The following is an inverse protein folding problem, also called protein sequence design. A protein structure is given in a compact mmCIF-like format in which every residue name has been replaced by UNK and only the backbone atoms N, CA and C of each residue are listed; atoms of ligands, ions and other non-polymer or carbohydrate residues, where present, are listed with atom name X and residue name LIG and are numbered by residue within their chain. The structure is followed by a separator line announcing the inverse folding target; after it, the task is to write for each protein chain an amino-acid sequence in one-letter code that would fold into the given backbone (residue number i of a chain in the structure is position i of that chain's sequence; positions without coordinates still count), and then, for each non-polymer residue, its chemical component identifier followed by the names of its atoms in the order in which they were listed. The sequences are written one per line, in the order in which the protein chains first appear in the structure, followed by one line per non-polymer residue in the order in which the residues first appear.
data_IF_655946963696
#
_entry.id   IF_655946963696
#
_cell.length_a   1.000
_cell.length_b   1.000
_cell.length_c   1.000
_cell.angle_alpha   90.00
_cell.angle_beta   90.00
_cell.angle_gamma   90.00
#
_symmetry.space_group_name_H-M   'P 1'
#
loop_
_entity.id
_entity.type
_entity.pdbx_description
1 polymer ?
#
# COMPACT_ATOMS: atom_id res chain seq x y z
N UNK A 1 11.18 -20.01 -17.91
CA UNK A 1 10.38 -21.03 -17.37
C UNK A 1 9.48 -21.75 -17.91
N UNK A 2 9.03 -23.03 -17.99
CA UNK A 2 8.60 -24.01 -18.91
C UNK A 2 6.82 -23.51 -18.96
N UNK A 3 6.57 -23.91 -20.05
CA UNK A 3 5.24 -23.61 -20.61
C UNK A 3 4.32 -24.23 -20.26
N UNK A 4 4.50 -24.95 -19.62
CA UNK A 4 3.76 -25.81 -18.75
C UNK A 4 2.88 -25.49 -17.81
N UNK A 5 3.05 -23.77 -17.09
CA UNK A 5 2.27 -23.79 -16.38
C UNK A 5 0.61 -23.27 -16.52
N UNK A 6 0.77 -22.54 -17.75
CA UNK A 6 -0.46 -22.05 -18.79
C UNK A 6 -1.32 -23.49 -18.74
N UNK A 7 -1.41 -25.08 -18.02
CA UNK A 7 -2.48 -25.26 -18.03
C UNK A 7 -3.86 -24.75 -18.49
N UNK A 8 -4.82 -25.34 -19.40
CA UNK A 8 -6.24 -25.04 -19.01
C UNK A 8 -6.58 -25.05 -17.64
N UNK A 9 -7.42 -24.71 -16.84
CA UNK A 9 -8.04 -24.66 -15.88
C UNK A 9 -8.82 -25.51 -16.12
N UNK A 10 -9.36 -25.87 -17.42
CA UNK A 10 -10.75 -26.51 -17.51
C UNK A 10 -10.04 -28.54 -17.20
N UNK A 11 -8.11 -28.26 -17.84
CA UNK A 11 -8.00 -29.81 -17.63
C UNK A 11 -7.76 -30.17 -16.39
N UNK A 12 -6.71 -28.99 -15.53
CA UNK A 12 -6.77 -29.06 -13.93
C UNK A 12 -7.67 -29.65 -13.22
N UNK A 13 -9.28 -29.15 -13.45
CA UNK A 13 -10.14 -29.24 -12.61
C UNK A 13 -10.91 -30.51 -12.80
N UNK A 14 -11.02 -30.75 -14.41
CA UNK A 14 -11.27 -32.15 -14.36
C UNK A 14 -10.08 -33.28 -13.86
N UNK A 15 -8.71 -33.10 -13.86
CA UNK A 15 -7.62 -33.88 -13.55
C UNK A 15 -7.81 -33.79 -11.44
N UNK A 16 -7.78 -32.93 -10.79
CA UNK A 16 -8.22 -32.82 -9.62
C UNK A 16 -9.11 -32.55 -8.92
N UNK A 17 -10.27 -32.55 -9.47
CA UNK A 17 -11.47 -32.23 -8.52
C UNK A 17 -13.23 -32.63 -9.66
N UNK A 18 -12.46 -33.37 -10.63
CA UNK A 18 -13.73 -34.41 -11.35
C UNK A 18 -14.47 -33.50 -12.00
N UNK A 19 -14.41 -32.11 -11.97
CA UNK A 19 -15.96 -31.35 -12.51
C UNK A 19 -15.21 -31.31 -13.74
N UNK A 20 -16.87 -31.56 -14.85
CA UNK A 20 -17.13 -31.92 -16.05
C UNK A 20 -17.59 -30.48 -16.73
N UNK A 21 -18.08 -30.20 -15.82
CA UNK A 21 -18.79 -28.09 -16.40
C UNK A 21 -18.64 -27.14 -15.39
N UNK A 22 -17.94 -25.89 -16.08
CA UNK A 22 -17.48 -25.19 -15.11
C UNK A 22 -18.50 -24.00 -15.14
N UNK A 23 -20.15 -24.03 -15.94
CA UNK A 23 -20.99 -23.24 -16.32
C UNK A 23 -21.91 -23.75 -15.58
N UNK A 24 -21.72 -24.87 -14.80
CA UNK A 24 -22.67 -25.01 -13.36
C UNK A 24 -22.00 -24.55 -12.02
N UNK A 25 -21.14 -23.71 -11.65
CA UNK A 25 -20.14 -22.83 -10.73
C UNK A 25 -20.85 -21.52 -10.70
N UNK A 26 -20.70 -21.32 -9.28
CA UNK A 26 -20.51 -19.64 -8.85
C UNK A 26 -19.65 -18.85 -9.26
N UNK A 27 -19.02 -17.57 -9.58
CA UNK A 27 -17.71 -17.09 -9.77
C UNK A 27 -17.10 -17.16 -8.54
N UNK A 28 -18.12 -17.24 -7.42
CA UNK A 28 -17.17 -17.19 -6.35
C UNK A 28 -16.27 -18.66 -6.09
N UNK A 29 -17.28 -19.86 -6.58
CA UNK A 29 -16.33 -20.85 -6.85
C UNK A 29 -15.52 -20.86 -7.43
N UNK A 30 -15.37 -20.81 -8.53
CA UNK A 30 -14.34 -20.19 -9.83
C UNK A 30 -13.18 -19.66 -9.47
N UNK A 31 -13.07 -18.47 -8.36
CA UNK A 31 -11.98 -17.63 -8.00
C UNK A 31 -11.32 -18.57 -6.98
N UNK A 32 -11.85 -19.24 -6.28
CA UNK A 32 -11.51 -19.95 -4.83
C UNK A 32 -10.84 -21.25 -5.66
N UNK A 33 -11.14 -21.67 -6.62
CA UNK A 33 -10.22 -22.67 -7.25
C UNK A 33 -9.40 -22.25 -8.51
N UNK A 34 -9.57 -21.23 -8.43
CA UNK A 34 -7.97 -20.42 -9.36
C UNK A 34 -7.21 -20.72 -8.04
N UNK A 35 -7.80 -19.95 -6.97
CA UNK A 35 -6.39 -20.14 -5.79
C UNK A 35 -5.84 -20.92 -5.09
N UNK A 36 -6.81 -22.10 -5.96
CA UNK A 36 -6.28 -23.40 -4.92
C UNK A 36 -5.11 -24.34 -5.85
N UNK A 37 -5.49 -23.98 -7.13
CA UNK A 37 -4.76 -24.77 -8.20
C UNK A 37 -3.60 -24.18 -8.82
N UNK A 38 -3.29 -22.53 -8.76
CA UNK A 38 -2.62 -21.66 -8.87
C UNK A 38 -1.75 -21.01 -7.05
N UNK A 39 -1.06 -21.88 -6.61
CA UNK A 39 -0.65 -21.33 -5.41
C UNK A 39 0.64 -20.44 -5.61
N UNK A 40 0.82 -20.23 -4.74
CA UNK A 40 1.45 -18.79 -4.05
C UNK A 40 3.29 -19.26 -4.47
N UNK A 41 3.70 -20.69 -4.08
CA UNK A 41 5.08 -21.43 -4.02
C UNK A 41 5.42 -21.46 -5.07
N UNK A 42 4.39 -21.40 -6.34
CA UNK A 42 4.90 -21.88 -7.54
C UNK A 42 4.97 -20.67 -8.94
N UNK A 43 3.86 -20.18 -8.81
CA UNK A 43 3.24 -19.17 -9.56
C UNK A 43 4.31 -18.14 -10.01
N UNK A 44 4.43 -17.35 -9.15
CA UNK A 44 5.55 -16.14 -8.94
C UNK A 44 7.07 -16.45 -8.47
N UNK A 45 7.73 -17.18 -7.70
CA UNK A 45 8.63 -17.58 -6.69
C UNK A 45 9.71 -17.50 -7.60
N UNK A 46 10.29 -17.62 -8.19
CA UNK A 46 11.47 -17.84 -8.95
C UNK A 46 11.84 -16.21 -9.42
N UNK A 47 10.27 -15.43 -10.01
CA UNK A 47 10.45 -14.45 -10.84
C UNK A 47 10.51 -13.46 -9.98
N UNK A 48 10.00 -13.23 -9.32
CA UNK A 48 9.47 -11.83 -7.86
C UNK A 48 10.46 -12.52 -6.49
N UNK A 49 11.05 -13.34 -6.53
CA UNK A 49 11.44 -13.64 -5.19
C UNK A 49 11.66 -12.62 -3.84
N UNK A 50 11.82 -10.90 -3.87
CA UNK A 50 11.46 -10.48 -2.98
C UNK A 50 9.98 -9.52 -2.92
N UNK A 51 9.31 -9.85 -3.84
CA UNK A 51 8.06 -9.30 -4.08
C UNK A 51 7.03 -10.72 -3.76
N UNK A 52 7.14 -11.70 -3.73
CA UNK A 52 6.56 -13.05 -3.61
C UNK A 52 4.82 -12.76 -2.99
N UNK A 53 4.91 -11.99 -1.87
CA UNK A 53 3.83 -12.00 -1.37
C UNK A 53 2.80 -10.98 -1.98
N UNK A 54 3.13 -9.56 -2.84
CA UNK A 54 3.06 -8.54 -3.39
C UNK A 54 2.49 -9.22 -4.67
N UNK A 55 3.14 -10.33 -5.29
CA UNK A 55 2.92 -10.69 -6.55
C UNK A 55 1.40 -11.47 -6.71
N UNK A 56 1.95 -12.21 -5.61
CA UNK A 56 0.59 -13.50 -5.96
C UNK A 56 -0.59 -12.53 -5.17
N UNK A 57 -0.95 -11.52 -4.41
CA UNK A 57 -1.64 -11.01 -3.90
C UNK A 57 -2.24 -10.00 -4.52
N UNK A 58 -1.51 -9.45 -5.47
CA UNK A 58 -1.76 -8.86 -6.81
C UNK A 58 -2.64 -9.70 -7.66
N UNK A 59 -1.72 -10.96 -8.30
CA UNK A 59 -2.84 -11.63 -8.97
C UNK A 59 -3.62 -12.17 -8.53
N UNK A 60 -4.19 -12.52 -7.19
CA UNK A 60 -5.83 -12.64 -6.43
C UNK A 60 -6.70 -11.48 -7.11
N UNK A 61 -6.18 -10.16 -6.66
CA UNK A 61 -7.18 -8.86 -6.84
C UNK A 61 -7.14 -8.99 -8.37
N UNK A 62 -6.26 -9.05 -9.69
CA UNK A 62 -6.47 -9.35 -11.00
C UNK A 62 -7.31 -9.94 -11.15
N UNK A 63 -7.59 -11.21 -10.57
CA UNK A 63 -8.11 -12.53 -10.89
C UNK A 63 -9.85 -11.83 -10.55
N UNK A 64 -9.68 -11.50 -9.39
CA UNK A 64 -11.03 -10.94 -9.03
C UNK A 64 -11.49 -9.53 -9.59
N UNK A 65 -10.97 -8.88 -10.52
CA UNK A 65 -10.96 -8.14 -11.50
C UNK A 65 -11.54 -8.20 -12.75
N UNK A 66 -10.78 -9.37 -13.40
CA UNK A 66 -10.91 -9.71 -14.90
C UNK A 66 -11.92 -11.28 -14.79
N UNK A 67 -12.81 -11.26 -13.58
CA UNK A 67 -13.49 -12.34 -13.89
C UNK A 67 -14.98 -11.71 -13.15
N UNK A 68 -16.13 -10.79 -13.42
CA UNK A 68 -16.95 -10.15 -12.84
C UNK A 68 -18.28 -11.23 -12.30
N UNK A 69 -18.79 -10.58 -11.39
CA UNK A 69 -19.91 -11.43 -11.15
C UNK A 69 -21.14 -11.70 -11.76
N UNK A 70 -21.37 -11.11 -12.39
CA UNK A 70 -21.94 -11.31 -13.91
C UNK A 70 -21.83 -11.69 -15.46
N UNK A 71 -20.49 -12.67 -15.30
CA UNK A 71 -19.92 -13.02 -16.44
C UNK A 71 -20.28 -14.78 -16.83
N UNK A 72 -20.78 -15.03 -17.67
CA UNK A 72 -20.81 -16.52 -18.39
C UNK A 72 -19.36 -17.06 -17.98
N UNK A 73 -19.29 -17.80 -17.28
CA UNK A 73 -17.86 -18.65 -16.68
C UNK A 73 -17.66 -20.07 -17.63
N UNK A 74 -17.53 -19.49 -19.36
CA UNK A 74 -17.16 -20.04 -20.03
C UNK A 74 -15.54 -20.54 -19.48
N UNK A 75 -14.94 -21.90 -19.81
CA UNK A 75 -13.89 -22.04 -19.95
C UNK A 75 -12.48 -21.22 -20.70
N UNK A 76 -13.19 -20.64 -21.42
CA UNK A 76 -12.03 -20.22 -22.34
C UNK A 76 -12.43 -18.74 -21.53
N UNK A 77 -13.22 -17.78 -21.47
CA UNK A 77 -13.57 -16.72 -21.16
C UNK A 77 -12.61 -16.55 -19.40
N UNK A 78 -12.45 -17.64 -18.51
CA UNK A 78 -11.81 -18.29 -17.23
C UNK A 78 -10.40 -18.33 -17.61
N UNK A 79 -10.33 -18.61 -18.64
CA UNK A 79 -8.89 -18.97 -19.11
C UNK A 79 -7.69 -17.56 -19.73
N UNK A 80 -8.51 -16.75 -20.09
CA UNK A 80 -8.56 -15.74 -20.65
C UNK A 80 -7.83 -14.70 -19.91
N UNK A 81 -8.67 -14.72 -18.53
CA UNK A 81 -9.03 -13.94 -17.59
C UNK A 81 -7.47 -14.02 -16.72
N UNK A 82 -7.47 -15.68 -16.11
CA UNK A 82 -6.21 -16.24 -15.94
C UNK A 82 -5.23 -15.25 -16.31
N UNK A 83 -5.07 -15.91 -18.05
CA UNK A 83 -3.60 -15.24 -18.83
C UNK A 83 -3.46 -13.71 -18.52
N UNK A 84 -4.46 -13.23 -18.50
CA UNK A 84 -4.43 -11.77 -18.75
C UNK A 84 -3.83 -11.42 -16.99
N UNK A 85 -4.51 -11.90 -16.22
CA UNK A 85 -4.45 -11.28 -14.79
C UNK A 85 -2.75 -11.63 -14.59
N UNK A 86 -1.89 -12.49 -14.73
CA UNK A 86 -1.04 -13.31 -14.97
C UNK A 86 0.01 -12.24 -15.38
N UNK A 87 -0.30 -11.88 -16.36
CA UNK A 87 0.22 -10.75 -17.35
C UNK A 87 0.18 -9.12 -17.15
N UNK A 88 -1.13 -9.02 -16.20
CA UNK A 88 -0.77 -7.75 -15.52
C UNK A 88 0.06 -7.61 -14.45
N UNK A 89 -0.37 -8.80 -13.80
CA UNK A 89 0.83 -8.62 -12.19
C UNK A 89 2.29 -8.48 -13.04
N UNK A 90 2.64 -8.99 -14.08
CA UNK A 90 3.99 -9.41 -14.19
C UNK A 90 4.37 -7.55 -14.66
N UNK A 91 3.57 -6.86 -15.65
CA UNK A 91 3.50 -5.66 -15.59
C UNK A 91 3.83 -4.88 -14.47
N UNK A 92 3.18 -5.00 -13.39
CA UNK A 92 3.25 -4.42 -11.83
C UNK A 92 4.24 -4.43 -11.27
N UNK A 93 4.61 -5.66 -11.55
CA UNK A 93 5.59 -6.06 -10.16
C UNK A 93 7.10 -5.98 -10.64
N UNK A 94 7.23 -5.70 -12.40
CA UNK A 94 7.95 -5.69 -13.07
C UNK A 94 8.24 -3.83 -13.30
N UNK A 95 7.08 -3.08 -13.26
CA UNK A 95 7.33 -1.38 -12.74
C UNK A 95 7.82 -1.26 -11.23
N UNK A 96 7.51 -2.12 -10.10
CA UNK A 96 8.11 -1.93 -8.77
C UNK A 96 9.70 -2.44 -9.16
N UNK A 97 10.03 -3.45 -9.60
CA UNK A 97 11.55 -3.33 -9.78
C UNK A 97 12.08 -2.30 -10.07
N UNK A 98 11.42 -1.95 -11.15
CA UNK A 98 12.42 -0.73 -11.88
C UNK A 98 12.04 0.62 -11.07
N UNK A 99 11.28 0.46 -10.00
CA UNK A 99 11.04 1.67 -9.23
C UNK A 99 12.10 1.13 -7.98
N UNK A 100 12.71 0.10 -7.88
CA UNK A 100 13.55 -0.03 -6.31
C UNK A 100 14.89 0.21 -7.34
N UNK A 101 15.22 0.09 -8.80
CA UNK A 101 16.11 0.00 -9.45
C UNK A 101 16.88 1.39 -9.10
N UNK A 102 16.11 2.93 -9.32
CA UNK A 102 16.97 4.21 -8.62
C UNK A 102 16.98 4.68 -7.66
N UNK A 103 17.08 3.23 -6.62
CA UNK A 103 17.56 3.72 -5.44
C UNK A 103 18.45 3.52 -5.39
N UNK A 104 19.41 4.44 -4.60
CA UNK A 104 20.63 4.18 -4.39
C UNK A 104 21.72 2.95 -4.41
N UNK A 105 21.56 2.12 -3.00
CA UNK A 105 21.92 1.61 -2.50
C UNK A 105 20.82 -0.04 -2.57
N UNK A 106 21.24 -1.27 -2.13
CA UNK A 106 20.77 -2.31 -1.84
C UNK A 106 19.97 -2.23 -0.50
N UNK A 107 20.20 -1.45 0.59
CA UNK A 107 19.79 -1.02 1.62
C UNK A 107 18.13 -0.57 1.39
N UNK A 108 18.24 0.54 0.89
CA UNK A 108 17.17 1.06 0.68
C UNK A 108 16.17 0.40 -0.25
N UNK A 109 16.45 -0.35 -1.40
CA UNK A 109 16.33 -1.48 -2.13
C UNK A 109 15.26 -2.08 -1.29
N UNK A 110 16.07 -2.96 -0.32
CA UNK A 110 15.38 -3.76 0.09
C UNK A 110 14.18 -3.58 1.47
N UNK A 111 14.37 -2.16 2.14
CA UNK A 111 13.24 -1.76 2.73
C UNK A 111 12.23 -1.14 1.88
N UNK A 112 12.06 -0.45 0.23
CA UNK A 112 11.45 -0.39 -0.32
C UNK A 112 10.71 -2.27 -0.61
N UNK A 113 11.43 -3.19 -0.90
CA UNK A 113 10.15 -4.29 -1.51
C UNK A 113 9.71 -4.88 -0.28
N UNK A 114 10.26 -4.44 1.13
CA UNK A 114 9.61 -5.05 2.67
C UNK A 114 8.88 -4.07 2.98
N UNK A 115 8.76 -3.30 2.09
CA UNK A 115 7.08 -1.91 2.79
C UNK A 115 5.75 -2.79 1.37
N UNK A 116 6.62 -2.54 0.28
CA UNK A 116 5.55 -3.11 -0.69
C UNK A 116 5.36 -4.43 -0.39
N UNK A 117 5.92 -5.39 0.08
CA UNK A 117 5.36 -7.18 0.48
C UNK A 117 5.02 -7.05 1.50
N UNK A 118 4.73 -6.28 1.77
CA UNK A 118 3.67 -6.86 3.74
C UNK A 118 3.12 -5.09 4.32
N UNK A 119 2.23 -4.68 3.38
CA UNK A 119 1.53 -3.40 3.62
C UNK A 119 0.26 -3.01 2.76
N UNK A 120 -0.31 -4.49 2.46
CA UNK A 120 -1.24 -4.39 1.07
C UNK A 120 -2.43 -4.98 1.88
N UNK A 121 -2.37 -5.50 3.14
CA UNK A 121 -3.75 -6.78 3.21
C UNK A 121 -4.82 -6.01 3.09
N UNK A 122 -5.31 -4.73 3.69
CA UNK A 122 -6.63 -3.94 3.73
C UNK A 122 -7.16 -3.93 2.45
N UNK A 123 -6.28 -3.64 1.33
CA UNK A 123 -6.77 -2.97 0.33
C UNK A 123 -7.19 -4.41 -0.54
N UNK A 124 -6.53 -5.51 -0.03
CA UNK A 124 -6.98 -6.96 -0.94
C UNK A 124 -8.33 -7.55 0.16
N UNK A 125 -8.58 -7.29 1.46
CA UNK A 125 -9.66 -7.84 2.29
C UNK A 125 -10.89 -7.15 1.26
N UNK A 126 -10.66 -5.81 0.85
CA UNK A 126 -11.87 -5.18 0.26
C UNK A 126 -12.40 -6.08 -1.29
N UNK A 127 -11.53 -6.76 -1.64
CA UNK A 127 -12.19 -7.60 -2.72
C UNK A 127 -13.04 -8.60 -1.50
N UNK A 128 -14.56 -9.17 -1.98
CA UNK A 128 -15.18 -10.05 -1.17
C UNK A 128 -14.90 -11.59 -1.43
N UNK A 129 -14.46 -11.76 -2.63
CA UNK A 129 -14.16 -13.09 -3.01
C UNK A 129 -12.54 -13.79 -2.14
N UNK A 130 -12.09 -12.88 -1.72
CA UNK A 130 -10.45 -13.27 -1.45
C UNK A 130 -10.63 -12.68 0.36
N UNK A 131 -11.45 -11.59 0.58
CA UNK A 131 -12.29 -11.73 1.71
C UNK A 131 -12.76 -13.25 2.40
N UNK A 132 -13.65 -13.63 1.67
CA UNK A 132 -14.11 -15.07 1.98
C UNK A 132 -13.28 -16.23 1.91
N UNK A 133 -12.24 -16.04 1.36
CA UNK A 133 -11.53 -16.96 0.72
C UNK A 133 -9.96 -17.59 1.82
N UNK A 134 -9.75 -15.97 1.96
CA UNK A 134 -9.30 -15.94 3.18
C UNK A 134 -9.42 -16.41 4.33
N UNK A 135 -10.78 -15.92 4.96
CA UNK A 135 -11.27 -15.69 5.99
C UNK A 135 -11.69 -17.67 6.23
N UNK A 136 -12.31 -18.24 5.81
CA UNK A 136 -12.50 -19.55 5.58
C UNK A 136 -11.28 -20.19 5.66
N UNK A 137 -10.32 -20.34 4.63
CA UNK A 137 -8.89 -20.85 5.21
C UNK A 137 -8.48 -20.98 6.28
N UNK A 138 -8.80 -19.47 7.05
CA UNK A 138 -8.08 -19.42 8.62
C UNK A 138 -9.37 -19.84 9.54
N UNK A 139 -10.36 -20.05 9.38
CA UNK A 139 -11.47 -20.88 9.89
C UNK A 139 -11.16 -22.14 10.14
N UNK A 140 -11.07 -22.68 8.76
CA UNK A 140 -10.87 -24.35 8.75
C UNK A 140 -9.53 -24.58 9.18
N UNK A 141 -8.31 -24.16 8.79
CA UNK A 141 -7.22 -23.85 10.03
C UNK A 141 -7.03 -24.26 11.44
N UNK A 142 -7.80 -22.85 11.59
CA UNK A 142 -8.12 -23.32 13.44
C UNK A 142 -9.22 -24.06 13.67
N UNK A 143 -9.58 -24.51 13.45
CA UNK A 143 -10.43 -25.04 13.75
C UNK A 143 -10.41 -26.84 13.45
N UNK A 144 -9.48 -26.90 12.83
CA UNK A 144 -8.93 -28.32 12.58
C UNK A 144 -7.99 -28.11 13.54
N UNK A 145 -7.28 -27.21 13.91
CA UNK A 145 -6.22 -27.39 14.51
C UNK A 145 -6.41 -27.85 16.69
N UNK A 146 -7.57 -26.55 16.76
CA UNK A 146 -7.77 -26.66 18.15
C UNK A 146 -9.22 -26.14 17.94
N UNK A 147 -10.57 -27.15 18.30
CA UNK A 147 -11.72 -26.64 18.04
C UNK A 147 -12.22 -25.52 19.43
N UNK A 148 -11.96 -26.24 20.34
CA UNK A 148 -12.59 -26.08 21.54
C UNK A 148 -11.70 -24.13 21.76
N UNK A 149 -11.45 -23.97 21.28
CA UNK A 149 -10.48 -22.73 21.62
C UNK A 149 -11.56 -21.61 21.38
N UNK A 150 -12.05 -21.57 20.23
CA UNK A 150 -13.22 -20.37 20.07
C UNK A 150 -14.24 -20.09 21.32
N UNK A 151 -14.76 -21.00 21.98
CA UNK A 151 -15.24 -20.76 23.16
C UNK A 151 -14.76 -20.81 24.21
N UNK A 152 -13.47 -20.50 24.20
CA UNK A 152 -12.82 -20.55 25.73
C UNK A 152 -12.51 -18.80 25.93
N UNK A 153 -12.28 -17.80 25.57
CA UNK A 153 -12.67 -16.37 25.50
C UNK A 153 -13.70 -15.88 25.23
N UNK A 154 -14.38 -14.43 25.75
CA UNK A 154 -15.17 -13.62 25.40
C UNK A 154 -14.91 -13.08 23.94
N UNK A 155 -15.52 -12.34 23.10
CA UNK A 155 -15.24 -11.98 21.92
C UNK A 155 -14.41 -9.79 22.65
N UNK A 156 -14.74 -10.04 23.60
CA UNK A 156 -13.94 -8.71 23.68
C UNK A 156 -12.56 -9.19 24.61
N UNK A 157 -12.61 -10.24 25.72
CA UNK A 157 -11.32 -10.46 26.35
C UNK A 157 -10.01 -10.53 25.09
N UNK A 158 -10.62 -11.48 23.85
CA UNK A 158 -9.97 -11.94 22.99
C UNK A 158 -9.42 -11.02 22.04
N UNK A 159 -10.43 -9.69 21.86
CA UNK A 159 -9.95 -8.49 21.45
C UNK A 159 -8.89 -7.76 22.24
N UNK A 160 -9.12 -7.59 23.39
CA UNK A 160 -7.97 -6.92 24.38
C UNK A 160 -6.65 -7.90 24.56
N UNK A 161 -6.79 -9.52 24.43
CA UNK A 161 -5.14 -9.93 24.16
C UNK A 161 -5.03 -9.53 23.01
N UNK A 162 -5.51 -9.98 21.82
CA UNK A 162 -5.15 -8.83 20.39
C UNK A 162 -4.06 -8.02 20.24
N UNK A 163 -4.94 -6.65 20.87
CA UNK A 163 -4.07 -5.20 20.59
C UNK A 163 -2.93 -5.27 21.71
N UNK A 164 -2.71 -6.35 22.73
CA UNK A 164 -1.56 -6.04 23.33
C UNK A 164 -0.19 -6.85 22.57
N UNK A 165 0.80 -5.76 23.06
CA UNK A 165 2.26 -6.94 22.77
C UNK A 165 2.19 -8.51 23.06
N UNK A 166 2.93 -9.09 22.38
CA UNK A 166 3.47 -10.37 22.73
C UNK A 166 4.24 -10.45 23.70
N UNK A 167 4.20 -11.81 24.91
CA UNK A 167 5.01 -11.45 25.94
C UNK A 167 6.31 -11.53 25.21
N UNK A 168 6.25 -12.43 24.37
CA UNK A 168 7.97 -12.82 23.98
C UNK A 168 8.37 -12.14 22.61
N UNK A 169 7.43 -10.99 22.20
CA UNK A 169 8.41 -10.13 21.45
C UNK A 169 7.32 -8.76 21.72
N UNK A 170 8.29 -7.91 21.11
CA UNK A 170 7.56 -6.16 21.34
C UNK A 170 6.59 -5.88 20.17
N UNK A 171 6.63 -6.71 19.16
CA UNK A 171 5.13 -6.70 18.09
C UNK A 171 3.83 -7.00 18.77
N UNK A 172 3.30 -6.39 18.57
CA UNK A 172 1.27 -6.68 18.64
C UNK A 172 0.77 -8.01 17.99
N UNK A 173 0.08 -8.70 18.68
CA UNK A 173 -0.75 -9.72 18.11
C UNK A 173 -1.29 -9.50 16.78
N UNK A 174 -1.99 -8.78 16.56
CA UNK A 174 -2.71 -8.10 14.95
C UNK A 174 -1.65 -8.03 14.39
N UNK A 175 -0.59 -7.44 14.97
CA UNK A 175 0.35 -7.25 13.72
C UNK A 175 1.17 -8.63 13.45
N UNK A 176 1.37 -9.71 14.15
CA UNK A 176 1.55 -10.98 13.48
C UNK A 176 0.79 -11.49 12.64
N UNK A 177 -0.99 -11.24 12.87
CA UNK A 177 -1.48 -11.85 12.49
C UNK A 177 -2.10 -11.10 10.91
N UNK A 178 -1.51 -9.76 10.71
CA UNK A 178 -1.54 -9.53 9.62
C UNK A 178 -0.17 -9.73 8.24
N UNK A 179 0.97 -10.17 9.84
CA UNK A 179 2.20 -11.11 8.71
C UNK A 179 1.81 -12.13 7.82
N UNK A 180 1.33 -13.08 9.01
CA UNK A 180 0.83 -14.37 8.26
C UNK A 180 0.02 -14.43 7.16
N UNK A 181 -1.08 -13.20 7.26
CA UNK A 181 -2.13 -13.75 6.72
C UNK A 181 -1.82 -12.92 5.39
N UNK A 182 -0.71 -11.88 5.04
CA UNK A 182 -0.45 -11.60 4.11
C UNK A 182 0.39 -12.86 3.25
N UNK A 183 1.22 -13.58 3.76
CA UNK A 183 1.90 -14.50 3.51
C UNK A 183 1.92 -15.78 3.24
N UNK A 184 0.75 -16.09 4.12
CA UNK A 184 -0.02 -17.84 3.83
C UNK A 184 -1.57 -17.79 4.21
N UNK A 185 -2.24 -16.74 3.83
CA UNK A 185 -3.47 -16.66 3.33
C UNK A 185 -3.99 -17.43 2.23
N UNK A 186 -5.30 -18.56 2.18
CA UNK A 186 -5.03 -19.41 1.28
C UNK A 186 -3.93 -20.57 1.06
N UNK A 187 -3.48 -20.93 2.67
CA UNK A 187 -2.68 -22.00 2.62
C UNK A 187 -2.71 -22.36 4.39
N UNK A 188 -3.63 -21.79 5.02
CA UNK A 188 -3.12 -21.94 6.38
C UNK A 188 -3.76 -23.52 6.59
N UNK A 189 -4.88 -23.74 6.06
CA UNK A 189 -5.50 -24.89 5.97
C UNK A 189 -5.21 -25.86 4.50
N UNK A 190 -5.70 -26.93 4.46
CA UNK A 190 -5.05 -28.32 3.42
C UNK A 190 -5.91 -29.17 3.93
N UNK A 191 -5.86 -30.64 2.70
CA UNK A 191 -6.83 -31.71 2.66
C UNK A 191 -5.86 -32.80 3.15
N UNK A 192 -6.16 -33.82 3.74
CA UNK A 192 -5.45 -34.69 4.11
C UNK A 192 -5.79 -35.97 3.10
N UNK A 193 -5.15 -37.32 2.71
CA UNK A 193 -5.50 -37.95 1.95
C UNK A 193 -6.91 -38.76 1.57
N UNK A 194 -7.36 -38.64 2.89
CA UNK A 194 -9.11 -38.86 2.98
C UNK A 194 -10.21 -37.62 3.11
N UNK A 195 -9.73 -36.33 2.45
CA UNK A 195 -10.44 -35.33 1.88
C UNK A 195 -10.62 -34.78 3.19
N UNK A 196 -9.84 -34.91 4.55
CA UNK A 196 -10.30 -34.49 5.66
C UNK A 196 -9.14 -32.89 6.18
N UNK A 197 -10.45 -31.91 6.18
CA UNK A 197 -9.94 -30.37 6.87
C UNK A 197 -8.27 -30.75 7.67
N UNK A 198 -6.92 -30.25 7.03
CA UNK A 198 -6.00 -30.01 8.43
C UNK A 198 -5.40 -28.92 8.69
N UNK A 199 -4.64 -28.41 9.71
CA UNK A 199 -3.80 -27.17 9.81
C UNK A 199 -3.03 -27.63 9.28
N UNK A 200 -2.39 -26.28 8.52
CA UNK A 200 -0.91 -26.63 8.00
C UNK A 200 -0.03 -25.74 8.88
N UNK A 201 -0.18 -25.17 10.12
CA UNK A 201 0.64 -24.29 10.82
C UNK A 201 2.01 -25.01 10.69
N UNK A 202 2.05 -26.30 10.76
CA UNK A 202 3.27 -27.22 11.38
C UNK A 202 4.24 -27.21 9.89
N UNK A 203 3.47 -27.18 9.24
CA UNK A 203 4.45 -27.43 7.12
C UNK A 203 4.74 -25.64 6.85
N UNK A 204 4.14 -24.46 7.23
CA UNK A 204 4.30 -23.06 7.36
C UNK A 204 5.31 -22.74 8.14
N UNK A 205 5.85 -23.63 9.53
CA UNK A 205 6.24 -22.91 10.64
C UNK A 205 5.81 -21.69 11.42
N UNK A 206 4.80 -22.18 11.94
CA UNK A 206 3.97 -21.00 12.85
C UNK A 206 4.35 -21.62 14.31
N UNK A 207 4.54 -20.32 14.59
CA UNK A 207 5.15 -20.64 16.40
C UNK A 207 3.90 -20.68 17.04
N UNK A 208 4.30 -21.37 18.56
CA UNK A 208 2.18 -21.51 19.40
C UNK A 208 2.08 -20.19 19.60
N UNK A 209 3.34 -18.80 19.77
CA UNK A 209 2.75 -17.24 20.15
C UNK A 209 1.94 -16.90 18.67
N UNK A 210 2.08 -17.22 17.41
CA UNK A 210 1.86 -17.14 15.82
C UNK A 210 0.11 -17.63 16.02
N UNK A 211 0.21 -18.74 16.23
CA UNK A 211 -1.31 -19.63 16.33
C UNK A 211 -1.90 -19.05 16.91
N UNK A 212 -1.72 -18.76 18.40
CA UNK A 212 -2.16 -18.04 19.78
C UNK A 212 -2.89 -16.68 18.72
N UNK A 213 -2.31 -16.04 18.61
CA UNK A 213 -2.81 -14.79 17.44
C UNK A 213 -3.65 -14.90 16.56
N UNK A 214 -3.61 -16.04 15.76
CA UNK A 214 -4.81 -16.24 14.60
C UNK A 214 -5.83 -16.42 15.33
N UNK A 215 -6.19 -17.23 16.65
CA UNK A 215 -7.20 -18.19 17.58
C UNK A 215 -7.63 -16.73 17.70
N UNK A 216 -7.01 -15.51 18.55
CA UNK A 216 -7.68 -14.55 19.26
C UNK A 216 -8.12 -14.02 18.05
N UNK A 217 -7.82 -13.27 17.34
CA UNK A 217 -8.03 -12.76 15.74
C UNK A 217 -9.49 -13.52 15.58
N UNK A 218 -9.82 -14.75 15.29
CA UNK A 218 -10.88 -15.44 15.01
C UNK A 218 -12.07 -15.21 16.45
N UNK A 219 -11.51 -15.18 17.37
CA UNK A 219 -12.76 -15.22 18.82
C UNK A 219 -12.85 -13.83 19.15
N UNK A 220 -12.47 -12.65 18.65
CA UNK A 220 -12.51 -11.28 18.52
C UNK A 220 -14.29 -11.39 18.09
N UNK A 221 -14.62 -12.33 17.15
CA UNK A 221 -16.23 -12.42 16.40
C UNK A 221 -16.36 -11.26 15.65
N UNK A 222 -15.47 -10.39 14.83
CA UNK A 222 -15.46 -9.38 13.96
C UNK A 222 -16.21 -10.11 12.58
N UNK A 223 -17.07 -9.89 12.14
CA UNK A 223 -17.13 -9.78 10.44
C UNK A 223 -16.42 -9.16 9.59
N UNK A 224 -16.04 -8.47 10.05
CA UNK A 224 -14.89 -7.52 9.23
C UNK A 224 -14.07 -7.02 10.20
N UNK A 225 -12.75 -8.05 9.82
CA UNK A 225 -11.66 -8.29 10.26
C UNK A 225 -10.74 -7.06 9.36
N UNK A 226 -10.88 -6.57 8.45
CA UNK A 226 -10.37 -4.93 8.15
C UNK A 226 -10.19 -3.92 8.90
N UNK A 227 -11.61 -3.51 9.53
CA UNK A 227 -11.55 -2.20 10.49
C UNK A 227 -9.92 -2.19 11.42
N UNK A 228 -9.82 -2.83 12.11
CA UNK A 228 -8.53 -2.53 13.21
C UNK A 228 -7.23 -2.40 12.11
N UNK A 229 -7.07 -3.46 11.15
CA UNK A 229 -6.38 -3.72 9.82
C UNK A 229 -5.93 -2.41 9.11
N UNK A 230 -7.04 -2.25 8.72
CA UNK A 230 -7.42 -0.80 7.69
C UNK A 230 -6.47 0.66 8.46
N UNK A 231 -6.96 0.59 9.73
CA UNK A 231 -6.89 2.02 10.61
C UNK A 231 -5.19 1.72 10.79
N UNK A 232 -4.21 0.44 11.51
CA UNK A 232 -3.19 0.43 11.62
C UNK A 232 -2.47 1.00 10.09
N UNK A 233 -3.09 0.39 8.93
CA UNK A 233 -2.45 0.97 7.77
C UNK A 233 -2.50 2.40 7.18
N UNK A 234 -3.60 3.05 7.47
CA UNK A 234 -3.94 4.20 7.27
C UNK A 234 -2.89 5.06 8.35
N UNK A 235 -2.89 5.08 9.53
CA UNK A 235 -2.00 5.75 10.57
C UNK A 235 -0.80 6.06 10.15
N UNK A 236 0.04 5.54 8.91
CA UNK A 236 0.74 5.66 8.27
C UNK A 236 0.22 6.84 7.28
N UNK A 237 0.51 8.16 7.53
CA UNK A 237 0.13 9.43 6.54
C UNK A 237 1.15 10.49 6.49
N UNK A 238 1.02 11.14 4.93
CA UNK A 238 1.55 12.38 4.75
C UNK A 238 1.40 13.75 5.22
N UNK A 239 1.77 14.46 5.90
CA UNK A 239 1.17 15.60 6.00
C UNK A 239 1.41 16.88 4.85
N UNK A 240 0.28 16.75 3.96
CA UNK A 240 0.02 17.65 3.03
C UNK A 240 -0.21 19.17 3.65
N UNK A 241 1.00 20.38 3.42
CA UNK A 241 0.58 21.35 3.74
C UNK A 241 -0.31 21.98 2.83
N UNK A 242 -1.83 22.02 2.87
CA UNK A 242 -2.26 22.37 1.60
C UNK A 242 -2.64 23.82 1.63
N UNK A 243 -2.42 24.57 2.69
CA UNK A 243 -2.06 25.89 3.05
C UNK A 243 -1.95 26.49 4.29
N UNK A 244 -1.24 27.16 4.82
CA UNK A 244 -0.94 28.01 6.07
C UNK A 244 -1.88 27.91 6.86
N UNK A 245 -3.46 27.51 7.02
CA UNK A 245 -3.93 27.17 8.06
C UNK A 245 -4.74 25.79 7.84
N UNK A 246 -4.43 24.67 6.89
CA UNK A 246 -5.47 23.65 6.54
C UNK A 246 -4.03 22.81 6.26
N UNK A 247 -3.94 21.68 7.26
CA UNK A 247 -3.29 20.71 6.80
C UNK A 247 -3.99 19.12 6.27
N UNK A 248 -3.99 18.33 5.69
CA UNK A 248 -4.33 17.07 5.26
C UNK A 248 -3.97 15.97 5.30
N UNK A 249 -3.97 15.20 5.51
CA UNK A 249 -3.20 13.76 6.10
C UNK A 249 -3.55 12.73 4.62
N UNK A 250 -2.86 12.49 3.57
CA UNK A 250 -2.64 11.04 2.86
C UNK A 250 -2.35 10.19 3.27
N UNK A 251 -3.25 9.32 3.61
CA UNK A 251 -2.09 7.88 4.04
C UNK A 251 -1.50 7.33 2.55
N UNK A 252 -0.05 6.71 3.26
CA UNK A 252 0.81 6.46 2.33
C UNK A 252 0.46 5.21 1.49
N UNK A 253 -0.12 4.35 2.17
CA UNK A 253 -0.36 2.96 1.16
C UNK A 253 -1.02 3.16 0.30
N UNK A 254 -2.36 4.13 0.40
CA UNK A 254 -3.13 4.42 -0.40
C UNK A 254 -2.46 4.73 -2.12
N UNK A 255 -1.14 5.57 -1.98
CA UNK A 255 -0.53 6.19 -2.57
C UNK A 255 0.45 5.32 -3.37
N UNK A 256 0.95 4.34 -2.59
CA UNK A 256 2.07 3.04 -2.88
C UNK A 256 1.29 1.96 -3.86
N UNK A 257 0.10 1.91 -2.89
CA UNK A 257 -0.42 0.60 -3.65
C UNK A 257 -2.10 0.82 -4.72
N UNK A 258 -1.57 2.04 -4.99
CA UNK A 258 -3.15 2.48 -5.86
C UNK A 258 -3.57 1.51 -7.26
N UNK A 259 -2.42 1.03 -7.82
CA UNK A 259 -2.71 -0.37 -8.81
C UNK A 259 -3.43 -1.54 -8.21
N UNK A 260 -3.94 -1.56 -6.60
CA UNK A 260 -4.58 -2.40 -6.13
C UNK A 260 -5.96 -2.02 -5.64
N UNK A 261 -6.26 -0.71 -5.72
CA UNK A 261 -7.77 0.04 -5.14
C UNK A 261 -8.68 -0.58 -6.24
N UNK A 262 -9.73 -1.04 -6.22
CA UNK A 262 -11.00 -1.16 -6.78
C UNK A 262 -11.68 0.30 -7.76
N UNK A 263 -10.93 1.25 -7.19
CA UNK A 263 -11.57 2.54 -8.12
C UNK A 263 -10.27 2.84 -9.03
N UNK A 264 -8.96 2.08 -8.88
CA UNK A 264 -7.99 1.96 -10.08
C UNK A 264 -9.04 1.42 -11.10
N UNK A 265 -9.76 2.51 -12.09
CA UNK A 265 -9.41 2.41 -13.85
C UNK A 265 -8.28 2.01 -14.07
N UNK A 266 -8.12 0.78 -14.75
CA UNK A 266 -7.06 0.22 -15.32
C UNK A 266 -6.22 1.09 -15.82
N UNK A 267 -5.04 1.93 -15.39
CA UNK A 267 -4.10 2.93 -15.95
C UNK A 267 -3.76 2.15 -17.65
N UNK A 268 -4.20 2.23 -18.70
CA UNK A 268 -3.79 1.73 -19.74
C UNK A 268 -2.70 1.68 -19.80
N UNK A 269 -2.11 0.89 -21.12
CA UNK A 269 -0.78 1.05 -21.45
C UNK A 269 -0.10 2.30 -21.84
N UNK A 270 -0.91 3.25 -21.88
CA UNK A 270 -0.32 4.25 -21.76
C UNK A 270 -0.02 5.33 -20.93
N UNK A 271 -0.14 4.68 -19.82
CA UNK A 271 0.69 5.36 -18.63
C UNK A 271 0.76 4.43 -17.53
N UNK A 272 2.79 4.71 -17.77
CA UNK A 272 3.69 3.30 -17.16
C UNK A 272 3.84 3.37 -15.46
N UNK A 273 3.34 2.18 -14.74
CA UNK A 273 2.76 1.89 -13.54
C UNK A 273 4.41 2.59 -12.79
N UNK A 274 5.45 2.28 -13.06
CA UNK A 274 6.55 2.93 -13.57
C UNK A 274 6.90 4.32 -12.28
N UNK A 275 6.05 5.14 -14.00
CA UNK A 275 5.94 6.40 -13.27
C UNK A 275 5.21 7.07 -12.22
N UNK A 276 3.97 6.45 -12.11
CA UNK A 276 2.94 6.18 -10.63
C UNK A 276 3.73 6.42 -9.25
N UNK A 277 4.75 4.61 -9.33
CA UNK A 277 5.47 4.60 -8.46
C UNK A 277 6.72 4.92 -7.68
N UNK A 278 7.46 6.14 -9.09
CA UNK A 278 8.29 7.02 -9.42
C UNK A 278 7.52 8.17 -8.33
N UNK A 279 6.21 8.66 -8.39
CA UNK A 279 5.74 9.97 -7.83
C UNK A 279 5.08 9.40 -6.41
N UNK A 280 4.81 8.13 -6.38
CA UNK A 280 4.18 7.58 -4.98
C UNK A 280 5.78 7.60 -3.98
N UNK A 281 6.53 7.14 -4.37
CA UNK A 281 7.65 7.27 -3.54
C UNK A 281 8.35 8.50 -3.32
N UNK A 282 8.00 9.28 -4.13
CA UNK A 282 8.48 11.01 -4.25
C UNK A 282 7.95 11.25 -3.07
N UNK A 283 6.52 10.87 -3.28
CA UNK A 283 5.30 11.73 -1.54
C UNK A 283 6.17 11.28 -0.41
N UNK A 284 6.69 9.58 -0.36
CA UNK A 284 7.46 9.29 0.64
C UNK A 284 8.23 10.04 1.63
N UNK A 285 8.74 10.87 0.47
CA UNK A 285 10.27 11.65 0.89
C UNK A 285 9.64 13.33 1.70
N UNK A 286 8.51 13.60 1.27
CA UNK A 286 7.51 14.42 1.98
C UNK A 286 7.02 14.04 3.42
N UNK A 287 7.05 12.66 3.69
CA UNK A 287 6.82 12.22 4.85
C UNK A 287 7.45 13.08 6.00
N UNK A 288 7.09 13.41 7.08
CA UNK A 288 7.45 13.96 8.81
C UNK A 288 7.96 12.58 9.17
N UNK A 289 8.94 12.62 9.60
CA UNK A 289 10.03 11.34 10.59
C UNK A 289 8.81 10.96 11.72
N UNK A 290 8.72 12.15 11.90
CA UNK A 290 8.07 11.90 13.72
C UNK A 290 6.02 12.26 13.13
N UNK A 291 5.05 11.64 13.09
CA UNK A 291 4.53 11.73 13.00
C UNK A 291 3.67 12.12 14.65
N UNK A 292 3.11 12.97 14.88
CA UNK A 292 2.83 13.40 16.14
C UNK A 292 1.32 12.82 16.57
N UNK A 293 1.50 11.87 17.87
CA UNK A 293 0.34 11.17 18.32
C UNK A 293 -0.92 11.27 18.09
N UNK A 294 -1.32 13.06 18.75
CA UNK A 294 -2.58 13.55 19.13
C UNK A 294 -2.53 13.72 17.84
N UNK A 295 -2.24 13.72 16.84
CA UNK A 295 -2.80 13.81 14.91
C UNK A 295 -3.46 12.65 14.53
N UNK A 296 -2.50 11.05 15.20
CA UNK A 296 -3.04 10.51 15.21
C UNK A 296 -4.21 10.18 16.15
N UNK A 297 -4.36 10.45 16.93
CA UNK A 297 -5.84 10.60 17.90
C UNK A 297 -6.91 11.29 17.66
N UNK A 298 -6.90 12.34 16.79
CA UNK A 298 -7.72 13.06 16.60
C UNK A 298 -8.54 12.45 15.40
N UNK A 299 -7.54 11.47 13.99
CA UNK A 299 -7.88 10.94 13.19
C UNK A 299 -9.14 9.59 13.73
N UNK A 300 -8.46 8.63 15.09
CA UNK A 300 -9.33 8.01 15.78
C UNK A 300 -9.78 7.96 16.41
N UNK A 301 -10.42 9.42 16.89
CA UNK A 301 -11.49 9.81 17.59
C UNK A 301 -12.87 9.56 17.04
N UNK A 302 -12.96 8.91 15.59
CA UNK A 302 -14.07 8.75 15.02
C UNK A 302 -14.44 7.32 14.35
N UNK A 303 -13.15 6.95 15.02
CA UNK A 303 -13.20 5.20 14.69
C UNK A 303 -13.79 4.48 15.56
N UNK A 304 -15.38 3.66 14.80
CA UNK A 304 -15.94 2.98 15.69
C UNK A 304 -15.73 1.16 15.66
N UNK A 305 -14.41 0.84 15.44
CA UNK A 305 -14.56 -0.37 14.77
C UNK A 305 -13.87 -1.18 15.85
N UNK A 306 -13.63 -0.69 17.18
CA UNK A 306 -13.12 -1.27 18.10
C UNK A 306 -14.23 -1.07 19.51
N UNK A 307 -13.97 -2.29 20.62
CA UNK A 307 -14.74 -2.05 21.36
C UNK A 307 -13.92 -0.94 22.50
N UNK A 308 -14.90 0.02 23.06
CA UNK A 308 -14.19 1.01 24.06
C UNK A 308 -13.57 0.78 24.90
N UNK A 309 -13.55 -0.64 25.63
CA UNK A 309 -12.62 -1.11 26.35
C UNK A 309 -11.32 -1.20 26.33
N UNK A 310 -10.98 -1.95 24.72
CA UNK A 310 -9.82 -2.10 23.97
C UNK A 310 -9.24 -1.37 23.17
N UNK A 311 -9.72 0.18 22.83
CA UNK A 311 -9.50 1.54 22.51
C UNK A 311 -8.15 1.72 22.91
N UNK A 312 -8.68 1.92 24.42
CA UNK A 312 -7.07 2.76 24.43
C UNK A 312 -6.00 1.83 24.26
N UNK A 313 -5.76 1.01 24.48
CA UNK A 313 -5.02 -0.26 24.10
C UNK A 313 -4.23 0.04 22.81
N UNK A 314 -5.30 -0.21 21.98
CA UNK A 314 -5.34 -0.10 20.65
C UNK A 314 -4.24 1.22 20.18
N UNK A 315 -5.02 2.05 20.73
CA UNK A 315 -4.40 3.22 20.28
C UNK A 315 -3.03 4.08 21.06
N UNK A 316 -2.60 3.97 22.34
CA UNK A 316 -1.58 3.66 23.25
C UNK A 316 -0.31 2.55 22.97
N UNK A 317 -0.81 1.27 22.43
CA UNK A 317 0.10 0.05 22.22
C UNK A 317 0.08 -0.14 20.46
N UNK A 318 -1.49 -0.76 19.75
CA UNK A 318 -0.82 -1.43 18.77
C UNK A 318 -0.41 -0.33 17.61
N UNK A 319 -1.31 1.28 17.57
CA UNK A 319 -0.66 1.68 16.58
C UNK A 319 0.52 2.42 16.50
N UNK A 320 1.28 2.93 17.84
CA UNK A 320 2.82 2.91 17.75
C UNK A 320 3.75 1.70 17.69
N UNK A 321 2.98 0.88 18.14
CA UNK A 321 4.34 -0.28 17.82
C UNK A 321 4.10 -0.58 16.12
N UNK A 322 3.49 -0.65 15.51
CA UNK A 322 3.13 -0.85 13.90
C UNK A 322 3.91 0.53 13.44
N UNK A 323 3.60 1.98 14.02
CA UNK A 323 3.72 3.10 13.16
C UNK A 323 5.49 3.11 13.35
N UNK A 324 5.72 2.64 14.35
CA UNK A 324 7.55 2.64 14.28
C UNK A 324 8.11 1.26 14.04
N UNK A 325 7.32 0.29 13.26
CA UNK A 325 8.12 -0.53 12.40
C UNK A 325 7.91 -0.32 11.23
N UNK A 326 7.11 0.56 10.55
CA UNK A 326 6.84 1.04 9.16
C UNK A 326 7.93 2.25 9.49
N UNK A 327 7.70 2.80 9.78
CA UNK A 327 8.82 4.35 10.50
C UNK A 327 10.18 3.99 9.65
N UNK A 328 10.63 2.88 10.51
CA UNK A 328 12.00 2.04 10.39
C UNK A 328 12.32 1.96 8.88
N UNK A 329 11.67 1.03 8.47
CA UNK A 329 11.52 0.71 6.71
C UNK A 329 11.33 2.37 5.74
N UNK A 330 10.65 3.42 6.72
CA UNK A 330 10.67 4.37 5.31
C UNK A 330 11.67 5.59 5.78
N UNK A 331 12.29 5.44 6.72
CA UNK A 331 13.46 6.45 6.99
C UNK A 331 14.45 5.69 6.55
N UNK A 332 15.04 4.46 5.16
CA UNK A 332 15.50 4.05 5.06
C UNK A 332 15.47 4.52 3.28
N UNK A 333 13.49 4.32 2.71
CA UNK A 333 13.13 4.60 1.59
C UNK A 333 13.64 6.26 1.50
N UNK A 334 13.82 7.02 2.52
CA UNK A 334 13.41 8.50 2.30
C UNK A 334 14.78 9.05 1.41
N UNK A 335 15.89 7.82 1.68
CA UNK A 335 17.32 8.38 1.23
C UNK A 335 18.17 8.66 -0.14
N UNK A 336 17.27 8.32 -1.19
CA UNK A 336 17.46 8.51 -2.60
C UNK A 336 17.29 9.97 -3.06
N UNK A 337 18.44 10.40 -3.40
CA UNK A 337 18.10 11.46 -5.05
C UNK A 337 17.76 10.63 -5.24
N UNK A 338 16.34 10.58 -5.46
CA UNK A 338 16.06 9.67 -7.20
C UNK A 338 16.48 11.30 -7.81
N UNK A 339 17.10 11.40 -8.62
CA UNK A 339 17.40 12.48 -9.71
C UNK A 339 16.24 12.97 -10.02
N UNK A 340 16.18 14.34 -9.96
CA UNK A 340 15.14 14.92 -10.48
C UNK A 340 14.56 14.90 -11.82
N UNK A 341 14.06 13.95 -12.51
CA UNK A 341 13.56 13.62 -13.65
C UNK A 341 12.19 14.41 -13.31
N UNK A 342 12.36 15.56 -14.15
CA UNK A 342 10.86 16.92 -14.20
C UNK A 342 10.24 15.37 -15.72
N UNK A 343 9.62 14.28 -15.51
CA UNK A 343 8.75 13.95 -16.42
C UNK A 343 7.66 14.81 -17.22
N UNK A 344 8.08 15.87 -17.56
CA UNK A 344 7.17 16.83 -17.93
C UNK A 344 6.73 16.33 -19.69
N UNK A 345 7.55 15.08 -20.05
CA UNK A 345 7.42 14.28 -21.86
C UNK A 345 6.82 13.05 -21.65
N UNK A 346 6.05 13.04 -20.08
CA UNK A 346 5.59 11.40 -19.92
C UNK A 346 4.50 11.08 -19.34
N UNK A 347 4.09 12.48 -18.45
CA UNK A 347 2.77 12.47 -18.34
C UNK A 347 1.84 13.11 -19.24
N UNK A 348 0.58 12.64 -20.24
CA UNK A 348 -0.15 13.31 -20.59
C UNK A 348 -0.66 14.61 -20.06
N UNK A 349 -0.19 15.40 -20.90
CA UNK A 349 -0.77 16.96 -20.50
C UNK A 349 -1.88 17.12 -19.37
N UNK A 350 -3.04 16.58 -19.63
CA UNK A 350 -4.09 16.44 -19.09
C UNK A 350 -3.79 15.99 -17.39
N UNK A 351 -2.52 15.19 -17.33
CA UNK A 351 -2.49 14.53 -15.63
C UNK A 351 -0.98 15.41 -15.43
N UNK A 352 -0.65 15.92 -15.82
CA UNK A 352 0.74 17.10 -15.77
C UNK A 352 -0.47 18.43 -15.17
N UNK A 353 -1.44 18.46 -15.92
CA UNK A 353 -2.19 19.80 -15.63
C UNK A 353 -3.02 19.28 -14.80
N UNK A 354 -3.33 18.02 -14.27
CA UNK A 354 -4.05 17.67 -12.76
C UNK A 354 -3.51 17.57 -11.96
N UNK A 355 -1.67 17.16 -11.68
CA UNK A 355 -0.92 17.57 -10.71
C UNK A 355 -0.86 19.18 -10.40
N UNK A 356 -1.07 19.82 -11.22
CA UNK A 356 -0.29 21.08 -11.04
C UNK A 356 -1.94 21.93 -11.22
N UNK A 357 -2.89 22.00 -11.66
CA UNK A 357 -4.04 22.62 -11.27
C UNK A 357 -5.09 22.23 -10.53
N UNK A 358 -5.04 20.40 -10.22
CA UNK A 358 -5.62 20.19 -9.20
C UNK A 358 -4.80 18.83 -8.33
N UNK A 359 -4.19 20.07 -6.73
CA UNK A 359 -3.26 19.68 -5.81
C UNK A 359 -3.77 18.26 -5.14
N UNK A 360 -3.04 17.19 -5.32
CA UNK A 360 -4.03 15.73 -5.37
C UNK A 360 -4.55 15.46 -4.78
N UNK A 361 -6.24 15.25 -4.93
CA UNK A 361 -6.98 14.75 -4.06
C UNK A 361 -7.32 13.32 -4.58
N UNK A 362 -6.73 12.46 -3.98
CA UNK A 362 -7.14 10.71 -3.94
C UNK A 362 -8.11 10.86 -2.90
N UNK A 363 -9.24 10.81 -3.41
CA UNK A 363 -10.33 10.57 -2.64
C UNK A 363 -10.57 11.30 -1.36
N UNK A 364 -12.09 12.24 -1.59
CA UNK A 364 -13.18 12.17 -0.63
C UNK A 364 -14.30 13.00 -1.77
N UNK A 365 -15.14 12.47 -2.72
CA UNK A 365 -16.65 13.28 -2.60
C UNK A 365 -17.79 12.52 -2.74
N UNK A 366 -18.47 12.75 -1.80
CA UNK A 366 -19.75 11.40 -1.76
C UNK A 366 -20.54 12.36 -3.52
N UNK A 367 -21.40 11.19 -3.49
CA UNK A 367 -21.97 11.29 -4.74
C UNK A 367 -22.68 12.66 -4.70
N UNK A 368 -22.79 13.96 -5.36
CA UNK A 368 -23.91 14.70 -5.51
C UNK A 368 -23.86 15.40 -6.93
N UNK A 369 -24.56 15.40 -8.05
CA UNK A 369 -25.12 16.38 -8.92
C UNK A 369 -24.74 17.27 -9.22
N UNK A 370 -23.86 17.10 -10.30
CA UNK A 370 -24.53 18.47 -11.74
C UNK A 370 -23.05 17.64 -12.90
N UNK A 371 -24.64 17.67 -13.85
CA UNK A 371 -23.51 17.04 -15.12
C UNK A 371 -22.77 18.08 -15.75
N UNK A 372 -21.63 17.62 -16.30
CA UNK A 372 -21.19 17.79 -17.57
C UNK A 372 -20.56 16.69 -18.21
N UNK A 373 -21.09 15.74 -19.11
CA UNK A 373 -20.78 14.44 -19.13
C UNK A 373 -19.22 14.62 -19.62
N UNK A 374 -18.49 13.18 -19.59
CA UNK A 374 -17.75 12.23 -20.06
C UNK A 374 -17.21 12.17 -21.81
N UNK A 375 -18.24 12.13 -21.89
CA UNK A 375 -18.46 11.88 -23.63
C UNK A 375 -18.32 13.16 -24.54
N UNK A 376 -18.88 14.33 -23.85
CA UNK A 376 -18.17 15.59 -24.42
C UNK A 376 -16.55 16.04 -24.28
N UNK A 377 -16.37 15.23 -23.33
CA UNK A 377 -14.78 15.39 -23.59
C UNK A 377 -13.75 14.85 -24.20
N UNK A 378 -14.68 13.54 -24.31
CA UNK A 378 -13.95 12.45 -25.26
C UNK A 378 -13.68 13.04 -26.66
N UNK A 379 -15.15 13.76 -27.20
CA UNK A 379 -15.55 14.46 -28.25
C UNK A 379 -14.47 15.21 -28.84
N UNK A 380 -14.17 16.03 -27.98
CA UNK A 380 -12.94 17.37 -27.33
C UNK A 380 -11.14 16.71 -28.10
N UNK A 381 -11.10 15.64 -27.51
CA UNK A 381 -9.57 14.92 -27.25
C UNK A 381 -9.34 14.00 -28.78
N UNK A 382 -10.74 13.74 -30.02
CA UNK A 382 -10.51 12.83 -30.92
C UNK A 382 -10.09 14.04 -32.14
N UNK A 383 -10.40 15.26 -31.69
CA UNK A 383 -10.39 16.04 -32.98
C UNK A 383 -8.68 16.57 -33.22
N UNK A 384 -7.92 16.23 -31.99
CA UNK A 384 -6.45 17.10 -31.88
C UNK A 384 -5.88 16.24 -33.01
N UNK A 385 -5.21 16.47 -34.19
CA UNK A 385 -3.75 15.67 -34.70
C UNK A 385 -2.35 16.58 -34.73
N UNK A 386 -1.95 15.83 -34.65
CA UNK A 386 0.38 15.31 -34.35
C UNK A 386 0.68 16.89 -35.01
N UNK A 387 0.21 17.53 -35.95
CA UNK A 387 0.26 18.88 -36.51
C UNK A 387 -0.45 20.01 -36.01
N UNK A 388 -0.88 20.14 -34.79
CA UNK A 388 -0.97 21.20 -34.00
C UNK A 388 -0.58 21.51 -33.05
N UNK A 389 0.76 20.86 -32.40
CA UNK A 389 1.72 21.46 -31.88
C UNK A 389 2.89 22.06 -31.98
N UNK A 390 2.64 23.54 -32.39
CA UNK A 390 3.59 24.86 -32.46
C UNK A 390 4.80 24.67 -31.42
N UNK A 391 6.10 24.03 -31.73
CA UNK A 391 7.40 24.41 -30.75
C UNK A 391 7.64 25.80 -30.77
N UNK A 392 7.58 26.31 -29.34
CA UNK A 392 8.14 27.43 -29.04
C UNK A 392 9.59 26.80 -28.12
N UNK A 393 10.50 26.95 -28.57
CA UNK A 393 11.65 26.57 -27.26
C UNK A 393 11.77 28.09 -26.48
N UNK A 394 11.59 27.63 -25.33
CA UNK A 394 11.58 28.66 -24.28
C UNK A 394 13.01 28.58 -23.98
N UNK A 395 14.06 30.16 -23.98
CA UNK A 395 14.69 30.03 -23.73
C UNK A 395 14.92 30.52 -22.18
N UNK A 396 15.60 30.12 -21.18
CA UNK A 396 15.40 30.79 -19.76
C UNK A 396 15.19 32.47 -19.92
N UNK A 397 13.98 33.59 -19.98
CA UNK A 397 14.28 34.68 -19.32
C UNK A 397 14.57 34.56 -17.80
N UNK A 398 15.78 35.33 -18.33
CA UNK A 398 16.16 35.94 -16.50
C UNK A 398 14.94 36.65 -15.80
N UNK A 399 14.06 36.55 -15.19
CA UNK A 399 13.19 37.49 -14.07
C UNK A 399 14.14 37.59 -12.53
N UNK A 400 15.31 37.88 -12.49
CA UNK A 400 15.44 38.06 -11.40
C UNK A 400 14.59 38.88 -10.61
N UNK A 401 14.34 38.36 -9.32
CA UNK A 401 13.10 38.66 -7.84
C UNK A 401 14.47 39.53 -7.55
N UNK A 402 14.29 40.84 -7.46
CA UNK A 402 14.64 41.90 -6.67
C UNK A 402 14.01 42.23 -5.07
N UNK A 403 12.83 41.41 -5.09
CA UNK A 403 12.26 41.58 -3.65
C UNK A 403 13.35 40.32 -3.06
N UNK A 404 13.79 39.53 -3.39
CA UNK A 404 14.40 38.54 -2.12
C UNK A 404 16.11 38.83 -1.66
N UNK A 405 16.14 39.62 -2.91
CA UNK A 405 17.38 40.22 -2.26
C UNK A 405 17.63 41.58 -1.65
N UNK A 406 16.59 41.84 -1.90
CA UNK A 406 16.51 43.28 -0.99
C UNK A 406 16.41 42.83 0.66
N UNK A 407 15.77 41.60 0.47
CA UNK A 407 15.24 41.12 2.27
C UNK A 407 16.30 40.89 2.77
N UNK A 408 17.42 40.15 2.03
CA UNK A 408 18.52 39.07 2.51
C UNK A 408 19.52 40.14 3.10
N UNK A 409 19.61 41.71 2.08
CA UNK A 409 20.48 42.48 2.47
C UNK A 409 20.01 43.55 3.30
N UNK A 410 18.60 43.94 3.65
CA UNK A 410 18.00 44.64 4.73
C UNK A 410 19.05 43.71 6.24
N UNK A 411 18.28 42.19 5.84
CA UNK A 411 18.63 41.52 6.79
C UNK A 411 20.25 41.24 7.22
N UNK A 412 21.06 41.26 6.68
CA UNK A 412 22.46 41.60 6.81
C UNK A 412 23.11 42.42 7.57
N UNK A 413 22.52 43.79 7.21
CA UNK A 413 22.98 44.99 7.58
C UNK A 413 22.65 45.26 8.67
N UNK A 414 21.24 44.60 9.08
CA UNK A 414 20.69 44.46 10.48
C UNK A 414 21.76 43.52 11.89
N UNK A 415 21.73 42.24 11.20
CA UNK A 415 22.75 41.36 11.83
C UNK A 415 23.73 41.86 12.22
N UNK A 416 24.86 42.84 10.76
CA UNK A 416 26.18 43.21 11.25
C UNK A 416 25.89 44.48 12.48
N UNK A 417 24.50 45.32 12.08
CA UNK A 417 24.74 46.32 12.76
C UNK A 417 24.14 46.00 14.02
N UNK A 418 23.47 45.05 14.63
CA UNK A 418 23.60 44.65 15.80
C UNK A 418 24.47 43.56 16.51
N UNK A 419 25.73 43.14 15.77
CA UNK A 419 27.08 42.74 16.28
C UNK A 419 27.78 43.74 16.07
N UNK A 420 28.24 44.66 15.81
CA UNK A 420 28.57 46.02 15.74
C UNK A 420 28.60 46.87 17.02
N UNK A 421 26.90 46.95 17.52
CA UNK A 421 26.58 47.79 18.75
C UNK A 421 26.93 46.61 19.90
N UNK A 422 26.76 45.06 19.72
CA UNK A 422 27.27 44.17 21.02
C UNK A 422 28.39 44.25 21.36
N UNK A 423 29.30 44.32 20.07
CA UNK A 423 30.77 44.29 20.20
C UNK A 423 30.92 45.62 20.73
N UNK A 424 30.61 46.79 20.94
CA UNK A 424 30.95 48.23 20.83
C UNK A 424 30.67 48.10 22.74
N UNK A 425 29.55 47.45 23.00
CA UNK A 425 29.50 47.40 24.50
C UNK A 425 29.73 46.57 25.17
N UNK A 426 30.61 45.32 25.21
CA UNK A 426 31.16 44.19 25.70
C UNK A 426 32.76 43.73 25.57
N UNK A 427 33.23 45.38 26.82
CA UNK A 427 34.62 45.50 26.43
C UNK A 427 35.34 44.25 26.97
N UNK A 428 34.94 42.98 26.96
CA UNK A 428 35.51 41.53 27.40
C UNK A 428 35.97 40.87 26.46
N UNK A 429 35.04 41.19 25.44
CA UNK A 429 35.13 40.46 24.07
C UNK A 429 36.27 41.24 22.89
N UNK A 430 36.51 42.31 22.87
CA UNK A 430 37.57 43.16 21.82
C UNK A 430 38.94 42.23 21.11
N UNK A 431 39.33 41.38 22.41
CA UNK A 431 40.75 40.53 21.95
C UNK A 431 40.51 38.96 21.21
N UNK A 432 39.51 38.54 21.61
CA UNK A 432 39.21 37.14 20.57
C UNK A 432 38.54 37.55 19.18
N UNK A 433 37.74 38.83 18.70
CA UNK A 433 37.21 38.44 17.38
C UNK A 433 37.91 39.08 16.35
N UNK A 434 39.12 40.23 16.69
CA UNK A 434 40.07 41.11 15.54
C UNK A 434 40.55 40.29 14.41
N UNK A 435 40.70 38.53 14.75
CA UNK A 435 41.62 37.23 14.06
C UNK A 435 40.67 37.21 13.22
N UNK A 436 39.57 37.66 13.12
CA UNK A 436 38.74 36.47 12.31
C UNK A 436 37.22 37.36 11.21
N UNK A 437 37.81 38.76 11.28
CA UNK A 437 37.18 39.24 10.38
C UNK A 437 37.88 40.35 9.31
N UNK A 438 38.67 39.43 8.65
CA UNK A 438 39.70 39.11 6.96
C UNK A 438 39.43 38.01 6.98
N UNK A 439 38.17 37.64 6.15
CA UNK A 439 37.78 36.83 4.76
C UNK A 439 36.74 37.17 4.51
#
# INVERSE_FOLDING_TARGET
MSKDLYVQLADKMREVYSIDDLDTLTVTKVICLIFDLYKREILFQDKFKYLNNLAYNTFMIMISRNIKDDQILTAEAVNDAIRKSIEETEIIMSAIEEAGNEMKDAKQRKAYYNLMNNNHLSIMLQYSHIHDYILKDLKDAVNAYNPTFLSQLTPQEAEEALLKCSILSKTTRLQKVLNILIKHGGNLSGHNDNGEVIANFSSLHLTSDEIYSLQLFLSTGYDNLFYPIQAMEKSIFVLEHAYEEFSFFKPVFSALFFFLSKDCQIITREYPYKAGLIASLQLLQMCDRDIPIEKINTWYANFNGINENARGIFLENTIPNYVRTVQKQLSLVHRPVIKFFTYKKLLPHELYVLCKQKKIALYNTPPSEALNTIDDYLEACSNITENDVVYQEITPNQSTSWSGIIVLTIFFILVISFLAIFLLHCDSLKKVYVNYIIV
#
